data_IF_819216102074
#
_entry.id   IF_819216102074
#
_cell.length_a   1.000
_cell.length_b   1.000
_cell.length_c   1.000
_cell.angle_alpha   90.00
_cell.angle_beta   90.00
_cell.angle_gamma   90.00
#
_symmetry.space_group_name_H-M   'P 1'
#
loop_
_entity.id
_entity.type
_entity.pdbx_description
1 polymer ?
#
# COMPACT_ATOMS: atom_id res chain seq x y z
N UNK A 1 4.48 -26.22 13.72
CA UNK A 1 5.66 -26.41 13.16
C UNK A 1 5.60 -24.82 12.30
N UNK A 2 6.67 -23.72 13.24
CA UNK A 2 6.83 -22.49 12.90
C UNK A 2 8.20 -22.54 11.96
N UNK A 3 7.30 -21.65 11.07
CA UNK A 3 8.60 -21.68 9.67
C UNK A 3 9.64 -20.56 10.11
N UNK A 4 10.91 -20.90 10.13
CA UNK A 4 11.98 -19.91 9.71
C UNK A 4 12.55 -19.83 8.67
N UNK A 5 12.64 -18.70 8.08
CA UNK A 5 13.24 -18.32 6.97
C UNK A 5 14.45 -17.32 6.74
N UNK A 6 15.56 -17.81 6.09
CA UNK A 6 16.80 -17.01 5.94
C UNK A 6 17.17 -16.34 4.89
N UNK A 7 17.72 -14.58 5.10
CA UNK A 7 17.89 -14.19 4.26
C UNK A 7 19.29 -14.06 3.57
N UNK A 8 19.34 -14.69 2.52
CA UNK A 8 21.18 -14.37 1.70
C UNK A 8 21.30 -12.68 1.16
N UNK A 9 23.20 -12.75 1.92
CA UNK A 9 22.85 -11.24 1.53
C UNK A 9 24.69 -11.37 0.75
N UNK A 10 24.16 -10.94 -0.68
CA UNK A 10 25.69 -10.64 -1.52
C UNK A 10 25.23 -9.32 -1.94
N UNK A 11 26.01 -8.21 -1.55
CA UNK A 11 26.23 -7.22 -2.05
C UNK A 11 26.98 -6.62 -3.46
N UNK A 12 26.29 -5.37 -3.89
CA UNK A 12 26.90 -4.13 -4.30
C UNK A 12 25.48 -3.34 -5.08
N UNK A 13 25.81 -2.19 -4.36
CA UNK A 13 25.58 -0.68 -4.88
C UNK A 13 24.52 -0.08 -5.46
N UNK A 14 23.54 0.62 -4.71
CA UNK A 14 22.98 1.98 -5.57
C UNK A 14 22.92 2.05 -6.96
N UNK A 15 21.36 1.77 -7.53
CA UNK A 15 20.54 2.72 -8.55
C UNK A 15 19.78 3.35 -7.79
N UNK A 16 19.69 4.73 -8.54
CA UNK A 16 18.96 5.84 -7.98
C UNK A 16 17.80 5.41 -9.02
N UNK A 17 16.49 5.31 -8.09
CA UNK A 17 14.78 4.95 -7.66
C UNK A 17 14.27 6.30 -7.99
N UNK A 18 14.41 6.32 -8.98
CA UNK A 18 13.06 6.92 -9.58
C UNK A 18 11.76 5.56 -9.50
N UNK A 19 10.99 6.63 -8.54
CA UNK A 19 9.30 5.71 -8.37
C UNK A 19 8.83 6.15 -9.84
N UNK A 20 8.42 4.86 -10.73
CA UNK A 20 7.80 4.70 -12.17
C UNK A 20 6.01 4.32 -11.29
N UNK A 21 5.35 4.64 -11.15
CA UNK A 21 4.02 4.23 -10.43
C UNK A 21 3.80 3.00 -11.05
N UNK A 22 4.34 2.01 -10.18
CA UNK A 22 4.93 1.02 -10.18
C UNK A 22 3.67 -0.05 -10.14
N UNK A 23 2.93 -0.26 -11.41
CA UNK A 23 1.26 -1.01 -11.16
C UNK A 23 1.40 -2.35 -10.79
N UNK A 24 1.10 -2.67 -9.10
CA UNK A 24 1.48 -3.89 -8.79
C UNK A 24 1.07 -5.21 -9.62
N UNK A 25 1.69 -6.19 -9.03
CA UNK A 25 1.52 -7.31 -10.26
C UNK A 25 0.51 -8.35 -9.85
N UNK A 26 -0.41 -8.96 -9.98
CA UNK A 26 -1.35 -9.62 -10.13
C UNK A 26 -1.22 -10.27 -8.86
N UNK A 27 -0.26 -11.00 -8.73
CA UNK A 27 0.48 -11.86 -7.91
C UNK A 27 1.87 -12.54 -7.99
N UNK A 28 2.30 -13.13 -7.18
CA UNK A 28 3.65 -13.77 -7.26
C UNK A 28 3.43 -15.19 -7.43
N UNK A 29 4.43 -15.81 -8.07
CA UNK A 29 4.45 -17.47 -8.56
C UNK A 29 5.43 -18.10 -7.88
N UNK A 30 5.49 -19.01 -7.42
CA UNK A 30 7.00 -20.04 -7.29
C UNK A 30 7.14 -20.79 -8.95
N UNK A 31 8.78 -20.30 -9.12
CA UNK A 31 8.88 -20.85 -10.78
C UNK A 31 8.91 -22.48 -10.64
N UNK A 32 9.06 -22.99 -9.49
CA UNK A 32 9.47 -24.65 -9.19
C UNK A 32 7.55 -25.12 -9.36
N UNK A 33 7.12 -24.92 -7.63
CA UNK A 33 5.66 -25.68 -8.13
C UNK A 33 4.53 -25.16 -8.14
N UNK A 34 4.82 -23.47 -9.19
CA UNK A 34 3.52 -22.55 -9.68
C UNK A 34 2.45 -22.68 -8.77
N UNK A 35 2.73 -22.58 -6.91
CA UNK A 35 2.19 -21.88 -6.34
C UNK A 35 1.89 -20.83 -6.10
N UNK A 36 0.77 -19.94 -5.87
CA UNK A 36 0.38 -18.47 -6.34
C UNK A 36 0.27 -17.59 -4.84
N UNK A 37 1.01 -16.62 -4.56
CA UNK A 37 0.85 -15.63 -3.92
C UNK A 37 -0.03 -14.28 -4.24
N UNK A 38 -1.03 -14.13 -3.75
CA UNK A 38 -1.95 -13.30 -4.23
C UNK A 38 -2.10 -12.20 -2.86
N UNK A 39 -2.41 -10.65 -3.40
CA UNK A 39 -2.30 -10.02 -2.35
C UNK A 39 -4.11 -9.83 -2.06
N UNK A 40 -3.51 -10.11 -0.54
CA UNK A 40 -5.20 -9.81 0.16
C UNK A 40 -6.06 -8.25 0.14
N UNK A 41 -4.99 -7.45 -0.15
CA UNK A 41 -5.73 -5.94 -0.70
C UNK A 41 -4.41 -5.89 -1.69
N UNK A 42 -4.89 -4.65 -2.43
CA UNK A 42 -3.94 -4.05 -3.60
C UNK A 42 -4.36 -2.27 -3.74
N UNK A 43 -5.01 -1.54 -2.39
CA UNK A 43 -4.94 -0.74 -2.14
C UNK A 43 -5.15 -0.26 -1.11
N UNK A 44 -5.31 1.47 -0.48
CA UNK A 44 -5.61 1.80 1.18
C UNK A 44 -5.59 3.29 0.44
N UNK A 45 -6.05 4.01 1.46
CA UNK A 45 -6.39 5.24 2.08
C UNK A 45 -6.11 5.63 3.08
N UNK A 46 -5.44 7.10 2.94
CA UNK A 46 -5.14 7.51 4.63
C UNK A 46 -6.42 8.76 4.69
N UNK A 47 -6.53 8.75 6.02
CA UNK A 47 -7.53 9.67 6.22
C UNK A 47 -7.00 10.46 7.31
N UNK A 48 -6.44 11.68 6.92
CA UNK A 48 -5.58 12.86 7.55
C UNK A 48 -6.04 13.68 7.99
N UNK A 49 -7.54 13.98 7.90
CA UNK A 49 -7.94 14.74 8.66
C UNK A 49 -9.15 14.09 10.46
N UNK A 50 -8.23 13.40 10.67
CA UNK A 50 -8.64 12.50 12.21
C UNK A 50 -8.01 11.68 12.20
N UNK A 51 -7.45 11.42 13.73
CA UNK A 51 -6.74 10.06 14.40
C UNK A 51 -7.68 8.66 14.55
N UNK A 52 -8.95 9.11 14.08
CA UNK A 52 -9.84 7.79 14.41
C UNK A 52 -11.31 8.58 13.63
N UNK A 53 -11.62 7.81 13.04
CA UNK A 53 -12.98 7.22 12.31
C UNK A 53 -14.30 6.51 13.35
N UNK A 54 -15.25 7.35 13.89
CA UNK A 54 -16.50 7.06 14.45
C UNK A 54 -16.86 5.87 13.67
N UNK A 55 -17.71 4.50 14.18
CA UNK A 55 -18.26 4.23 13.56
C UNK A 55 -19.62 4.33 12.47
N UNK A 56 -19.80 3.73 11.38
CA UNK A 56 -20.78 4.74 10.61
C UNK A 56 -20.11 5.55 9.89
N UNK A 57 -19.42 6.87 10.64
CA UNK A 57 -19.02 7.95 10.50
C UNK A 57 -19.04 7.56 8.01
N UNK A 58 -19.48 8.99 7.50
CA UNK A 58 -19.37 8.93 6.29
C UNK A 58 -17.93 10.03 6.53
N UNK A 59 -16.81 9.57 5.49
CA UNK A 59 -16.16 10.55 5.35
C UNK A 59 -15.72 10.58 3.83
N UNK A 60 -15.67 12.16 3.33
CA UNK A 60 -15.59 12.76 1.89
C UNK A 60 -14.49 12.71 0.90
N UNK A 61 -14.65 12.24 -0.07
CA UNK A 61 -13.58 11.67 -0.81
C UNK A 61 -12.25 12.60 -0.85
N UNK A 62 -12.81 14.26 -0.71
CA UNK A 62 -11.82 15.23 -0.51
C UNK A 62 -10.14 14.87 0.63
N UNK A 63 -11.37 14.53 1.48
CA UNK A 63 -10.40 13.77 2.51
C UNK A 63 -9.66 12.52 2.53
N UNK A 64 -9.68 12.30 1.23
CA UNK A 64 -9.13 10.57 1.45
C UNK A 64 -7.61 10.92 0.59
N UNK A 65 -6.76 10.39 0.75
CA UNK A 65 -5.57 10.27 0.36
C UNK A 65 -4.52 9.13 0.30
N UNK A 66 -4.51 8.89 -1.31
CA UNK A 66 -3.63 7.34 -1.97
C UNK A 66 -2.79 7.13 -0.57
N UNK A 67 -2.75 6.18 -0.41
CA UNK A 67 -1.11 5.62 0.01
C UNK A 67 -0.09 5.16 -1.08
N UNK A 68 1.27 5.63 -1.14
CA UNK A 68 2.04 5.12 -2.07
C UNK A 68 2.01 4.16 -1.53
N UNK A 69 2.59 2.91 -2.40
CA UNK A 69 2.87 1.51 -2.15
C UNK A 69 3.31 0.63 -2.60
N UNK A 70 4.10 0.14 -2.42
CA UNK A 70 5.06 -1.16 -3.19
C UNK A 70 4.98 -2.52 -2.59
N UNK A 71 5.18 -3.92 -3.43
CA UNK A 71 4.57 -5.26 -3.25
C UNK A 71 5.97 -5.81 -1.75
N UNK A 72 6.09 -5.51 -0.98
CA UNK A 72 6.53 -6.61 0.14
C UNK A 72 5.71 -8.23 0.80
N UNK A 73 6.80 -8.67 1.09
CA UNK A 73 6.82 -9.98 2.13
C UNK A 73 6.95 -9.17 3.54
N UNK A 74 5.92 -9.55 3.80
CA UNK A 74 5.22 -9.37 5.23
C UNK A 74 5.98 -10.95 6.35
N UNK A 75 6.95 -10.42 7.15
CA UNK A 75 7.86 -11.42 7.58
C UNK A 75 6.87 -12.42 8.99
N UNK A 76 5.73 -10.92 9.60
CA UNK A 76 5.19 -10.97 10.42
C UNK A 76 3.75 -11.96 10.15
N UNK A 77 3.46 -11.90 8.98
CA UNK A 77 2.40 -12.83 8.40
C UNK A 77 2.52 -13.67 7.33
N UNK A 78 4.25 -13.85 6.50
CA UNK A 78 4.56 -15.08 6.23
C UNK A 78 3.87 -14.24 4.98
N UNK A 79 3.28 -13.56 4.38
CA UNK A 79 2.61 -13.36 2.83
C UNK A 79 2.78 -12.30 2.31
N UNK A 80 2.34 -12.35 1.09
CA UNK A 80 2.56 -11.40 -0.18
C UNK A 80 1.64 -9.84 0.62
N UNK A 81 1.65 -8.63 0.61
CA UNK A 81 1.16 -7.76 0.68
C UNK A 81 1.80 -6.55 0.55
N UNK A 82 0.54 -5.30 0.39
CA UNK A 82 1.02 -4.23 -0.05
C UNK A 82 1.93 -3.50 1.31
N UNK A 83 2.83 -2.66 1.27
CA UNK A 83 3.66 -1.61 2.21
C UNK A 83 3.96 -0.33 1.86
N UNK A 84 3.65 0.15 2.65
CA UNK A 84 3.80 1.76 2.61
C UNK A 84 5.47 2.12 1.82
N UNK A 85 4.84 2.90 0.78
CA UNK A 85 6.67 3.40 0.54
C UNK A 85 6.39 5.01 0.48
N UNK A 86 6.82 5.34 1.95
CA UNK A 86 7.64 6.20 2.38
C UNK A 86 8.52 6.94 2.01
N UNK A 87 8.88 7.95 0.92
CA UNK A 87 9.88 8.46 1.03
C UNK A 87 10.36 9.40 2.32
N UNK A 88 11.44 9.86 1.71
CA UNK A 88 12.17 11.27 2.57
C UNK A 88 11.72 12.39 2.36
N UNK A 89 11.76 13.39 3.47
CA UNK A 89 10.73 14.58 3.86
C UNK A 89 11.16 15.40 2.15
N UNK A 90 12.43 14.92 2.17
CA UNK A 90 12.82 16.35 0.81
C UNK A 90 12.43 15.73 -0.54
N UNK A 91 11.82 14.66 -0.51
CA UNK A 91 11.28 14.13 -2.20
C UNK A 91 9.54 14.59 -2.12
N UNK A 92 9.16 15.23 -1.33
CA UNK A 92 7.89 15.45 -0.81
C UNK A 92 8.02 17.25 -0.83
N UNK A 93 9.39 17.40 -0.44
CA UNK A 93 9.65 19.26 -0.53
C UNK A 93 9.90 19.32 -1.66
N UNK A 94 10.64 18.82 -2.45
CA UNK A 94 10.75 18.87 -4.18
C UNK A 94 9.33 18.33 -4.71
N UNK A 95 8.96 17.83 -4.94
CA UNK A 95 7.15 17.19 -5.47
C UNK A 95 6.45 18.71 -5.34
N UNK A 96 6.60 19.48 -4.30
CA UNK A 96 5.33 20.60 -3.62
C UNK A 96 5.77 22.00 -4.52
N UNK A 97 7.20 22.01 -4.53
CA UNK A 97 8.18 23.03 -5.46
C UNK A 97 8.05 22.79 -7.03
N UNK A 98 7.88 21.65 -7.36
CA UNK A 98 7.76 21.67 -8.62
C UNK A 98 6.15 22.05 -9.34
N UNK A 99 5.32 21.53 -8.78
CA UNK A 99 3.66 21.95 -8.58
C UNK A 99 3.50 23.25 -8.76
N UNK A 100 4.17 23.74 -7.51
CA UNK A 100 4.11 25.43 -7.23
C UNK A 100 4.57 26.13 -8.56
N UNK A 101 5.65 25.61 -9.40
CA UNK A 101 5.98 25.83 -10.98
C UNK A 101 5.30 25.19 -11.95
N UNK A 102 3.66 25.03 -11.32
CA UNK A 102 2.63 24.34 -12.90
C UNK A 102 3.34 23.06 -13.20
N UNK A 103 4.22 22.62 -12.72
CA UNK A 103 4.65 20.89 -13.47
C UNK A 103 4.08 20.24 -12.67
N UNK A 104 3.35 18.88 -13.50
CA UNK A 104 3.39 17.67 -12.63
C UNK A 104 4.10 16.96 -12.07
N UNK A 105 3.63 16.52 -11.48
CA UNK A 105 4.65 15.10 -10.59
C UNK A 105 3.65 14.08 -10.75
N UNK A 106 4.42 12.58 -10.29
CA UNK A 106 3.90 11.32 -10.27
C UNK A 106 3.77 10.75 -8.63
N UNK A 107 5.11 11.25 -8.23
CA UNK A 107 5.21 11.09 -6.51
C UNK A 107 5.02 12.37 -5.77
N UNK A 108 4.53 12.42 -4.85
CA UNK A 108 3.83 10.61 -4.02
C UNK A 108 2.46 10.85 -4.29
N UNK A 109 2.01 12.09 -5.45
CA UNK A 109 0.88 12.07 -5.71
C UNK A 109 0.59 11.74 -7.30
N UNK A 110 0.02 11.55 -8.08
CA UNK A 110 -0.03 12.01 -9.65
C UNK A 110 -1.22 13.47 -9.95
N UNK A 111 -0.70 13.80 -10.31
CA UNK A 111 -1.08 15.62 -10.74
C UNK A 111 -1.47 15.81 -11.43
N UNK A 112 -1.16 15.28 -12.95
CA UNK A 112 -1.67 15.17 -14.02
C UNK A 112 -2.75 15.59 -14.66
N UNK A 113 -3.73 15.42 -13.75
CA UNK A 113 -5.32 15.26 -13.98
C UNK A 113 -5.94 16.69 -13.20
N UNK A 114 -5.14 16.63 -12.06
CA UNK A 114 -5.97 18.33 -11.10
C UNK A 114 -5.43 19.35 -12.25
N UNK A 115 -6.36 20.37 -11.26
CA UNK A 115 -5.87 21.87 -11.55
C UNK A 115 -4.97 22.42 -10.53
N UNK A 116 -4.09 23.28 -10.61
CA UNK A 116 -2.74 24.08 -9.72
C UNK A 116 -3.70 24.24 -8.77
N UNK A 117 -4.35 24.38 -8.59
CA UNK A 117 -4.99 24.86 -6.77
C UNK A 117 -5.20 23.36 -6.08
N UNK A 118 -5.76 22.91 -6.64
CA UNK A 118 -6.06 21.27 -6.13
C UNK A 118 -4.55 20.57 -6.01
N UNK A 119 -4.07 20.38 -6.87
CA UNK A 119 -2.42 19.68 -6.67
C UNK A 119 -1.90 20.18 -5.37
N UNK A 120 -1.59 21.83 -6.05
CA UNK A 120 -1.19 22.78 -4.38
C UNK A 120 -1.25 22.23 -2.82
N UNK A 121 -2.78 22.05 -3.00
CA UNK A 121 -3.42 22.05 -1.85
C UNK A 121 -3.42 20.67 -1.08
N UNK A 122 -3.68 19.64 -2.02
CA UNK A 122 -3.67 17.87 -1.89
C UNK A 122 -1.93 17.42 -1.75
N UNK A 123 -0.98 18.65 -2.34
CA UNK A 123 0.39 17.91 -1.91
C UNK A 123 1.49 18.68 -0.83
N UNK A 124 0.20 19.96 -0.20
CA UNK A 124 0.44 20.81 0.89
C UNK A 124 0.45 19.62 1.88
N UNK A 125 -1.24 18.23 2.01
CA UNK A 125 -1.33 18.28 2.77
C UNK A 125 -0.15 16.86 2.98
N UNK A 126 -0.04 16.31 1.99
CA UNK A 126 0.92 14.96 2.14
C UNK A 126 2.33 15.42 3.18
N UNK A 127 2.82 16.73 2.26
CA UNK A 127 4.41 17.44 2.61
C UNK A 127 3.74 17.73 4.54
N UNK A 128 2.46 18.21 4.74
CA UNK A 128 2.16 18.30 6.21
C UNK A 128 2.14 17.33 7.08
N UNK A 129 1.58 16.01 6.33
CA UNK A 129 1.61 14.64 6.85
C UNK A 129 3.04 14.20 7.02
N UNK A 130 3.43 14.11 5.99
CA UNK A 130 4.87 13.97 6.36
C UNK A 130 6.08 14.38 7.40
N UNK A 131 5.86 15.62 7.29
CA UNK A 131 6.33 15.96 8.67
C UNK A 131 6.02 15.77 10.15
N UNK A 132 4.72 15.94 10.25
CA UNK A 132 4.21 15.12 11.05
C UNK A 132 4.39 13.59 12.04
N UNK A 133 4.46 13.17 10.68
CA UNK A 133 4.29 11.71 11.03
C UNK A 133 5.34 11.21 11.78
N UNK A 134 5.29 10.39 12.51
CA UNK A 134 6.28 9.38 13.36
C UNK A 134 6.41 8.21 13.64
N UNK A 135 5.62 7.75 12.98
CA UNK A 135 5.78 6.11 12.99
C UNK A 135 6.58 5.65 11.30
N UNK A 136 7.26 4.41 11.20
CA UNK A 136 7.96 4.26 10.44
C UNK A 136 6.96 3.64 9.36
N UNK A 137 7.32 3.25 7.79
CA UNK A 137 6.64 2.41 6.95
C UNK A 137 6.09 1.28 7.61
N UNK A 138 5.06 0.74 7.42
CA UNK A 138 4.31 -0.56 7.89
C UNK A 138 4.03 -1.36 6.30
N UNK A 139 3.96 -2.89 6.74
CA UNK A 139 2.71 -3.68 5.86
C UNK A 139 1.64 -3.25 6.03
N UNK A 140 0.66 -3.13 4.79
CA UNK A 140 -0.69 -3.04 5.15
C UNK A 140 -1.65 -4.25 5.32
N UNK A 141 -0.74 -5.41 5.82
CA UNK A 141 -1.74 -6.47 5.95
C UNK A 141 -2.45 -6.82 7.43
N UNK A 142 -0.81 -6.23 8.56
CA UNK A 142 -0.72 -6.33 9.87
C UNK A 142 -0.86 -5.29 10.45
N UNK A 143 -0.05 -4.03 9.63
CA UNK A 143 0.42 -2.79 10.68
C UNK A 143 1.71 -3.21 10.77
N UNK A 144 2.51 -4.27 10.65
CA UNK A 144 4.05 -4.55 11.45
C UNK A 144 5.00 -3.85 10.57
N UNK A 145 6.20 -3.82 10.94
CA UNK A 145 7.26 -3.05 10.10
C UNK A 145 8.41 -4.11 9.85
N UNK A 146 8.26 -5.19 9.95
CA UNK A 146 8.88 -6.77 9.59
C UNK A 146 8.20 -7.14 7.95
N UNK A 147 8.87 -6.65 7.18
CA UNK A 147 8.87 -6.59 5.87
C UNK A 147 9.97 -6.67 5.14
N UNK A 148 9.93 -7.23 3.69
CA UNK A 148 10.75 -7.29 2.62
C UNK A 148 9.99 -6.54 1.27
N UNK A 149 10.79 -5.25 1.04
CA UNK A 149 10.08 -5.19 -0.42
C UNK A 149 10.55 -6.47 -1.69
N UNK A 150 9.60 -6.56 -2.44
CA UNK A 150 9.65 -7.55 -3.37
C UNK A 150 10.34 -6.90 -4.88
N UNK A 151 10.14 -5.94 -5.44
CA UNK A 151 10.52 -5.17 -6.29
C UNK A 151 11.70 -4.33 -6.24
N UNK A 152 12.88 -4.73 -5.60
CA UNK A 152 14.06 -4.29 -5.47
C UNK A 152 14.74 -5.23 -6.71
N UNK A 153 15.86 -5.00 -6.90
CA UNK A 153 16.96 -6.09 -8.08
C UNK A 153 17.19 -6.93 -7.45
N UNK A 154 16.89 -6.92 -6.04
CA UNK A 154 17.44 -8.64 -5.29
C UNK A 154 16.39 -8.71 -4.01
N UNK A 155 15.94 -9.57 -4.04
CA UNK A 155 15.87 -10.45 -3.62
C UNK A 155 14.57 -11.77 -4.53
N UNK A 156 15.44 -12.82 -4.98
CA UNK A 156 14.66 -14.13 -5.32
C UNK A 156 14.26 -14.72 -3.75
N UNK A 157 12.89 -14.28 -3.28
CA UNK A 157 12.39 -15.03 -2.33
C UNK A 157 12.94 -16.74 -2.46
N UNK A 158 13.43 -17.62 -2.27
CA UNK A 158 13.18 -19.08 -2.06
C UNK A 158 12.12 -19.76 -1.53
N UNK A 159 11.12 -19.79 -2.21
CA UNK A 159 9.98 -20.94 -2.27
C UNK A 159 10.61 -22.16 -0.97
N UNK A 160 10.11 -21.94 0.56
CA UNK A 160 11.07 -22.78 1.28
C UNK A 160 10.42 -24.95 0.57
N UNK A 161 9.47 -24.96 0.26
CA UNK A 161 8.99 -26.21 -0.12
C UNK A 161 9.79 -26.53 -1.39
N UNK A 162 10.70 -25.79 -2.09
CA UNK A 162 11.17 -26.19 -3.48
C UNK A 162 12.76 -25.95 -3.34
N UNK A 163 13.93 -26.71 -3.70
CA UNK A 163 14.90 -26.48 -3.75
C UNK A 163 15.54 -25.34 -4.62
N UNK A 164 15.23 -25.28 -5.60
CA UNK A 164 15.44 -23.94 -6.97
C UNK A 164 14.22 -23.53 -6.85
N UNK A 165 13.51 -23.12 -6.11
CA UNK A 165 12.39 -22.69 -6.70
C UNK A 165 12.17 -21.00 -6.27
N UNK A 166 12.19 -20.10 -7.34
CA UNK A 166 11.93 -18.48 -6.68
C UNK A 166 10.56 -17.88 -6.69
N UNK A 167 10.00 -17.02 -6.18
CA UNK A 167 8.91 -16.04 -6.35
C UNK A 167 9.22 -15.07 -6.85
N UNK A 168 8.28 -15.22 -8.09
CA UNK A 168 8.93 -14.04 -9.54
C UNK A 168 7.15 -13.26 -9.74
N UNK A 169 7.48 -12.02 -9.92
CA UNK A 169 6.29 -11.17 -10.26
C UNK A 169 5.37 -11.70 -11.50
N UNK A 170 3.83 -11.65 -11.35
CA UNK A 170 2.99 -12.22 -12.71
C UNK A 170 2.19 -11.55 -12.61
N UNK A 171 2.55 -10.47 -13.58
CA UNK A 171 1.05 -9.72 -14.45
C UNK A 171 0.85 -10.87 -15.47
N UNK A 172 -0.58 -11.05 -15.00
CA UNK A 172 -2.02 -11.38 -15.45
C UNK A 172 -2.13 -9.87 -16.54
N UNK A 173 -1.77 -10.01 -17.70
CA UNK A 173 -2.44 -8.62 -18.14
C UNK A 173 -3.94 -9.14 -18.55
N UNK A 174 -4.75 -8.49 -17.28
CA UNK A 174 -5.96 -8.33 -17.64
C UNK A 174 -6.61 -7.37 -18.93
N UNK A 175 -6.47 -7.98 -20.04
CA UNK A 175 -7.07 -7.66 -21.19
C UNK A 175 -8.43 -8.18 -20.83
N UNK A 176 -9.19 -7.90 -20.10
CA UNK A 176 -10.65 -8.00 -19.72
C UNK A 176 -10.74 -6.37 -19.47
N UNK A 177 -11.90 -5.84 -20.57
CA UNK A 177 -13.02 -5.10 -19.99
C UNK A 177 -13.63 -4.71 -18.92
N UNK A 178 -13.27 -4.42 -17.96
CA UNK A 178 -13.73 -4.26 -16.41
C UNK A 178 -14.99 -3.15 -17.20
N UNK A 179 -16.30 -3.95 -17.02
CA UNK A 179 -17.08 -3.13 -17.03
C UNK A 179 -17.57 -2.13 -16.07
N UNK A 180 -17.45 -0.40 -16.52
CA UNK A 180 -17.77 0.15 -15.29
C UNK A 180 -18.70 0.04 -14.48
N UNK A 181 -18.43 -0.79 -13.56
CA UNK A 181 -19.38 -1.23 -12.09
C UNK A 181 -18.29 -0.55 -11.05
N UNK A 182 -18.29 0.55 -10.73
CA UNK A 182 -17.38 1.56 -9.48
C UNK A 182 -17.95 0.75 -8.46
N UNK A 183 -16.86 -0.07 -7.83
CA UNK A 183 -17.08 -0.62 -6.37
C UNK A 183 -17.21 0.60 -5.52
N UNK A 184 -18.17 0.12 -4.26
CA UNK A 184 -18.99 1.08 -3.41
C UNK A 184 -20.27 1.77 -4.03
N UNK A 185 -20.37 1.68 -5.25
CA UNK A 185 -21.78 2.09 -5.66
C UNK A 185 -23.14 0.48 -5.95
N UNK A 186 -22.83 -0.06 -6.52
CA UNK A 186 -23.24 -1.17 -6.56
C UNK A 186 -23.12 -3.14 -5.36
N UNK A 187 -21.61 -2.49 -5.15
CA UNK A 187 -21.65 -3.77 -4.22
C UNK A 187 -20.49 -3.17 -3.14
N UNK A 188 -20.39 -3.75 -2.11
CA UNK A 188 -19.29 -3.19 -1.16
C UNK A 188 -17.62 -3.27 -1.51
N UNK A 189 -16.92 -2.04 -1.58
CA UNK A 189 -15.83 -1.69 -2.14
C UNK A 189 -14.31 -2.54 -1.23
N UNK A 190 -14.81 -2.50 0.12
CA UNK A 190 -13.87 -2.63 1.36
C UNK A 190 -12.73 -2.77 0.96
N UNK A 191 -12.18 -1.28 0.89
CA UNK A 191 -10.70 -0.83 0.57
C UNK A 191 -10.51 -0.34 1.81
N UNK A 192 -9.32 -0.54 2.01
CA UNK A 192 -8.69 -0.28 3.32
C UNK A 192 -8.45 1.49 3.79
N UNK A 193 -9.02 1.73 5.43
CA UNK A 193 -8.71 3.20 5.63
C UNK A 193 -7.82 3.47 6.24
N UNK A 194 -6.63 3.86 6.36
CA UNK A 194 -5.61 4.58 7.67
C UNK A 194 -5.84 5.55 7.86
N UNK A 195 -5.64 5.67 9.58
CA UNK A 195 -4.74 7.10 10.00
C UNK A 195 -3.34 7.29 9.36
N UNK A 196 -3.14 8.76 9.86
CA UNK A 196 -2.11 9.60 9.17
C UNK A 196 -1.18 8.72 9.55
N UNK A 197 -0.83 7.66 10.90
CA UNK A 197 -0.04 7.19 11.90
C UNK A 197 0.31 5.58 11.02
N UNK A 198 -0.63 5.78 9.69
CA UNK A 198 -0.64 3.85 9.73
C UNK A 198 -1.19 2.98 9.98
N UNK A 199 -1.98 3.68 11.15
CA UNK A 199 -3.14 2.64 11.97
C UNK A 199 -4.09 2.07 10.90
N UNK A 200 -5.02 0.89 10.93
CA UNK A 200 -6.19 0.50 10.20
C UNK A 200 -7.53 0.91 10.85
N UNK A 201 -8.22 2.11 10.33
CA UNK A 201 -9.40 2.21 10.83
C UNK A 201 -10.67 1.83 10.81
N UNK A 202 -10.50 1.24 9.32
CA UNK A 202 -12.04 0.37 8.76
C UNK A 202 -11.48 0.04 6.98
N UNK A 203 -12.97 0.12 6.58
CA UNK A 203 -12.84 -0.26 5.48
C UNK A 203 -14.14 0.73 4.68
N UNK A 204 -13.80 1.35 3.53
CA UNK A 204 -14.87 1.93 3.15
C UNK A 204 -15.48 1.53 2.48
N UNK A 205 -16.90 1.42 2.78
CA UNK A 205 -18.03 -0.08 2.26
C UNK A 205 -18.47 0.25 0.87
N UNK A 206 -19.66 1.56 1.51
CA UNK A 206 -20.34 2.27 0.21
C UNK A 206 -20.41 3.60 -0.44
N UNK A 207 -20.56 3.88 -1.18
CA UNK A 207 -19.69 5.55 -1.91
C UNK A 207 -21.00 6.25 -1.83
N UNK A 208 -21.86 7.10 -1.23
CA UNK A 208 -22.79 7.81 -1.56
C UNK A 208 -22.93 8.76 -3.41
N UNK A 209 -23.61 8.65 -4.07
CA UNK A 209 -23.40 9.50 -5.46
C UNK A 209 -23.76 10.53 -5.29
N UNK A 210 -24.64 11.36 -4.49
CA UNK A 210 -25.28 12.29 -4.07
C UNK A 210 -24.46 13.24 -3.66
N UNK A 211 -23.58 12.70 -2.41
CA UNK A 211 -22.86 13.23 -1.10
C UNK A 211 -21.22 13.10 -1.51
N UNK A 212 -20.66 12.32 -2.21
CA UNK A 212 -19.25 12.04 -3.00
C UNK A 212 -18.23 11.58 -1.29
N UNK A 213 -19.59 11.06 -0.33
CA UNK A 213 -18.89 10.53 0.52
C UNK A 213 -19.11 8.76 0.68
N UNK A 214 -18.24 8.44 1.50
CA UNK A 214 -17.50 6.89 1.63
C UNK A 214 -18.21 6.45 3.65
N UNK A 215 -19.29 5.05 3.69
CA UNK A 215 -19.21 4.87 4.67
C UNK A 215 -18.12 3.91 5.50
N UNK A 216 -17.96 4.18 6.12
CA UNK A 216 -16.27 3.61 7.15
C UNK A 216 -16.94 2.39 8.33
N UNK A 217 -17.04 1.07 7.82
CA UNK A 217 -17.02 -0.20 8.45
C UNK A 217 -16.05 -0.02 9.71
N UNK A 218 -15.89 -0.07 10.76
CA UNK A 218 -14.57 -0.13 11.80
C UNK A 218 -14.34 -1.65 11.34
N UNK A 219 -12.84 -1.62 11.47
CA UNK A 219 -12.21 -3.03 11.25
C UNK A 219 -10.81 -2.75 11.93
N UNK A 220 -10.39 -4.06 12.36
CA UNK A 220 -8.83 -4.63 12.90
C UNK A 220 -8.43 -5.22 11.97
N UNK A 221 -6.69 -5.17 12.31
CA UNK A 221 -6.35 -6.24 11.41
C UNK A 221 -6.67 -7.82 11.71
N UNK A 222 -6.48 -8.70 10.97
CA UNK A 222 -6.75 -9.77 11.09
C UNK A 222 -5.76 -10.71 12.54
N UNK A 223 -6.17 -10.73 13.48
CA UNK A 223 -5.49 -11.22 14.46
C UNK A 223 -5.09 -12.59 14.10
N UNK A 224 -5.10 -13.51 13.16
CA UNK A 224 -4.55 -14.30 12.39
C UNK A 224 -2.54 -14.50 12.29
N UNK A 225 -2.63 -15.09 13.32
CA UNK A 225 -0.53 -15.14 13.03
C UNK A 225 0.00 -14.38 14.00
N UNK A 226 -0.33 -14.27 15.05
CA UNK A 226 0.17 -14.36 16.10
C UNK A 226 0.62 -15.77 16.90
N UNK A 227 1.68 -16.64 15.93
CA UNK A 227 2.18 -17.57 17.18
C UNK A 227 2.62 -17.13 17.96
N UNK A 228 1.87 -17.44 18.82
CA UNK A 228 2.75 -17.32 20.14
C UNK A 228 4.24 -18.14 20.26
N UNK A 229 5.17 -17.62 20.38
CA UNK A 229 6.59 -17.73 20.84
C UNK A 229 6.02 -19.53 21.73
N UNK A 230 6.12 -20.84 20.97
CA UNK A 230 6.03 -22.01 21.83
C UNK A 230 6.97 -21.66 23.08
N UNK A 231 5.97 -22.18 24.36
CA UNK A 231 6.45 -22.06 25.21
C UNK A 231 7.14 -23.45 25.53
N UNK A 232 8.70 -23.48 25.19
CA UNK A 232 9.35 -25.19 25.60
C UNK A 232 9.83 -24.58 27.26
#
# INVERSE_FOLDING_TARGET
>A
MSSGWQAANIGRTNASHRPELKMLPSYYQCTSCRERFGFAHTEGYYYLNFDHVPPGAQVPVADLYTIPVRPGWCKDCATVCIVEDIAVTRVFEDAYGVVRAGRPVEYPLQTENLDLQQAQEKLAAYLRWRLERRHPARALCCGGTSYQFLDVAQPLLKHTECDFGVVEPQSQYFIGGETYRTSGVLSPANVRVYSGEGDLMGLLTWRSRDSDTWEVTPTTYSQSMRTEPGSA
#
